data_IF_543246360967
#
_entry.id   IF_543246360967
#
_cell.length_a   1.000
_cell.length_b   1.000
_cell.length_c   1.000
_cell.angle_alpha   90.00
_cell.angle_beta   90.00
_cell.angle_gamma   90.00
#
_symmetry.space_group_name_H-M   'P 1'
#
loop_
_entity.id
_entity.type
_entity.pdbx_description
1 polymer ?
#
# COMPACT_ATOMS: atom_id res chain seq x y z
N UNK A 1 15.04 -15.47 18.87
CA UNK A 1 15.19 -16.64 18.00
C UNK A 1 15.66 -18.00 18.33
N UNK A 2 14.43 -18.56 18.08
CA UNK A 2 13.91 -19.78 18.44
C UNK A 2 15.26 -21.11 17.70
N UNK A 3 15.83 -21.80 18.60
CA UNK A 3 16.76 -22.48 18.90
C UNK A 3 16.21 -24.20 18.31
N UNK A 4 14.50 -24.29 18.52
CA UNK A 4 13.83 -25.59 18.41
C UNK A 4 13.08 -25.36 17.42
N UNK A 5 13.59 -24.96 16.08
CA UNK A 5 12.60 -24.55 14.90
C UNK A 5 13.38 -25.56 14.28
N UNK A 6 12.78 -26.84 13.94
CA UNK A 6 13.13 -27.77 12.67
C UNK A 6 13.87 -27.15 11.44
N UNK A 7 15.17 -27.42 11.07
CA UNK A 7 14.95 -26.79 9.80
C UNK A 7 14.94 -27.89 8.57
N UNK A 8 13.88 -27.23 7.81
CA UNK A 8 13.13 -28.20 7.10
C UNK A 8 14.46 -27.99 6.23
N UNK A 9 14.99 -29.70 5.64
CA UNK A 9 15.82 -30.02 4.36
C UNK A 9 15.21 -29.70 2.97
N UNK A 10 15.67 -28.36 2.31
CA UNK A 10 15.26 -27.79 1.06
C UNK A 10 16.01 -28.80 -0.03
N UNK A 11 15.65 -29.02 -0.93
CA UNK A 11 15.83 -29.87 -1.67
C UNK A 11 16.68 -28.84 -2.87
N UNK A 12 17.74 -28.23 -3.09
CA UNK A 12 17.89 -27.38 -4.56
C UNK A 12 18.95 -28.01 -4.83
N UNK A 13 18.47 -27.79 -6.07
CA UNK A 13 19.42 -28.32 -7.72
C UNK A 13 20.48 -29.37 -7.14
N UNK A 14 19.77 -30.27 -6.44
CA UNK A 14 20.03 -31.95 -6.24
C UNK A 14 21.47 -31.44 -4.89
N UNK A 15 21.39 -30.36 -4.18
CA UNK A 15 22.60 -30.62 -3.06
C UNK A 15 21.64 -30.39 -1.87
N UNK A 16 21.38 -31.34 -0.96
CA UNK A 16 20.91 -31.12 0.17
C UNK A 16 21.81 -30.73 1.15
N UNK A 17 22.94 -30.73 1.36
CA UNK A 17 23.66 -30.38 2.32
C UNK A 17 23.81 -28.83 2.06
N UNK A 18 23.60 -28.12 1.42
CA UNK A 18 24.36 -27.17 1.39
C UNK A 18 22.74 -25.72 2.04
N UNK A 19 21.91 -26.15 1.83
CA UNK A 19 20.80 -25.78 1.96
C UNK A 19 20.15 -25.99 3.94
N UNK A 20 20.92 -26.87 4.40
CA UNK A 20 20.57 -27.72 5.65
C UNK A 20 21.31 -26.63 6.52
N UNK A 21 22.78 -26.16 6.28
CA UNK A 21 23.41 -25.33 7.10
C UNK A 21 23.43 -23.91 6.85
N UNK A 22 23.19 -23.53 5.62
CA UNK A 22 23.08 -21.78 5.52
C UNK A 22 22.39 -21.50 4.54
N UNK A 23 21.59 -22.37 3.83
CA UNK A 23 20.58 -21.78 2.51
C UNK A 23 21.56 -21.19 1.52
N UNK A 24 21.70 -21.07 0.28
CA UNK A 24 22.29 -20.28 -0.80
C UNK A 24 22.15 -18.63 -0.17
N UNK A 25 21.33 -18.57 0.53
CA UNK A 25 20.76 -16.68 0.77
C UNK A 25 20.87 -16.44 2.48
N UNK A 26 21.54 -17.23 3.12
CA UNK A 26 22.03 -16.62 4.38
C UNK A 26 21.15 -17.00 5.33
N UNK A 27 19.87 -18.02 5.54
CA UNK A 27 18.81 -17.61 6.31
C UNK A 27 18.69 -18.97 6.45
N UNK A 28 18.21 -19.16 7.89
CA UNK A 28 16.88 -20.53 8.05
C UNK A 28 15.87 -20.54 7.26
N UNK A 29 15.66 -21.09 6.53
CA UNK A 29 14.57 -21.41 5.39
C UNK A 29 13.55 -21.64 6.52
N UNK A 30 12.51 -21.17 6.85
CA UNK A 30 11.27 -21.26 7.23
C UNK A 30 9.55 -21.04 6.18
N UNK A 31 8.93 -21.98 6.39
CA UNK A 31 8.21 -22.85 5.63
C UNK A 31 7.29 -23.31 6.54
N UNK A 32 5.99 -22.00 6.87
CA UNK A 32 4.86 -21.85 7.32
C UNK A 32 4.09 -21.29 7.31
N UNK A 33 3.53 -20.45 9.20
CA UNK A 33 2.67 -19.62 9.34
C UNK A 33 3.47 -19.28 10.38
N UNK A 34 3.32 -17.67 10.09
CA UNK A 34 4.37 -16.21 11.04
C UNK A 34 3.38 -15.66 11.30
N UNK A 35 2.82 -15.72 12.56
CA UNK A 35 1.76 -14.73 13.99
C UNK A 35 2.60 -13.42 14.24
N UNK A 36 1.78 -12.23 13.92
CA UNK A 36 2.22 -11.07 14.30
C UNK A 36 1.43 -10.93 15.04
N UNK A 37 1.35 -9.96 16.32
CA UNK A 37 0.90 -8.82 17.09
C UNK A 37 1.34 -7.66 17.46
N UNK A 38 0.46 -6.49 17.43
CA UNK A 38 0.96 -4.84 18.09
C UNK A 38 -0.03 -4.60 18.37
N UNK A 39 -0.07 -3.70 19.57
CA UNK A 39 -0.89 -2.54 19.42
C UNK A 39 -0.48 -0.99 18.85
N UNK A 40 -1.50 -0.47 19.20
CA UNK A 40 -1.35 1.46 18.50
C UNK A 40 -2.30 1.70 19.55
N UNK A 41 -2.36 2.57 19.19
CA UNK A 41 -3.07 3.79 20.23
C UNK A 41 -3.81 4.94 19.01
N UNK A 42 -5.38 4.83 19.31
CA UNK A 42 -5.45 6.00 18.52
C UNK A 42 -6.34 7.09 19.05
N UNK A 43 -5.93 8.24 18.58
CA UNK A 43 -7.09 9.77 19.16
C UNK A 43 -8.34 9.44 19.34
N UNK A 44 -9.25 10.56 19.59
CA UNK A 44 -10.28 10.60 19.47
C UNK A 44 -11.02 10.53 17.46
N UNK A 45 -12.06 9.32 17.44
CA UNK A 45 -11.65 9.06 15.66
C UNK A 45 -12.89 9.54 15.31
N UNK A 46 -13.22 10.69 15.82
CA UNK A 46 -14.66 11.01 15.71
C UNK A 46 -14.33 12.17 14.35
N UNK A 47 -14.73 11.98 13.14
CA UNK A 47 -14.76 13.26 11.82
C UNK A 47 -13.72 12.53 10.79
N UNK A 48 -12.47 11.67 11.73
CA UNK A 48 -11.59 10.55 10.95
C UNK A 48 -11.90 9.61 10.18
N UNK A 49 -11.13 9.26 8.99
CA UNK A 49 -10.94 7.78 8.71
C UNK A 49 -9.42 7.16 8.48
N UNK A 50 -9.71 5.66 9.16
CA UNK A 50 -8.59 5.16 9.09
C UNK A 50 -8.14 4.23 7.75
N UNK A 51 -6.79 3.86 7.47
CA UNK A 51 -6.79 3.01 6.78
C UNK A 51 -5.11 2.07 7.05
N UNK A 52 -5.24 1.00 7.31
CA UNK A 52 -4.08 0.16 7.44
C UNK A 52 -3.70 0.20 5.59
N UNK A 53 -2.23 0.48 5.59
CA UNK A 53 -1.29 0.06 4.45
C UNK A 53 -0.30 -1.07 4.69
N UNK A 54 -0.32 -2.01 4.04
CA UNK A 54 0.80 -2.65 4.10
C UNK A 54 1.64 -2.91 2.58
N UNK A 55 2.66 -2.71 2.93
CA UNK A 55 3.87 -2.37 1.66
C UNK A 55 4.10 -3.67 1.27
N UNK A 56 3.83 -4.81 2.12
CA UNK A 56 4.35 -5.76 1.36
C UNK A 56 4.54 -7.35 2.86
N UNK A 57 3.67 -8.19 1.95
CA UNK A 57 3.60 -9.37 3.26
C UNK A 57 3.31 -10.69 2.52
N UNK A 58 4.39 -11.57 3.01
CA UNK A 58 4.83 -12.71 2.09
C UNK A 58 4.12 -13.99 3.08
N UNK A 59 3.51 -14.86 2.57
CA UNK A 59 2.23 -14.33 1.69
C UNK A 59 0.96 -14.43 2.85
N UNK A 60 -0.69 -14.80 1.58
CA UNK A 60 -2.23 -15.10 2.29
C UNK A 60 -1.79 -14.37 3.86
N UNK A 61 -1.83 -13.55 4.00
CA UNK A 61 -2.07 -12.17 5.25
C UNK A 61 -3.33 -12.00 4.96
N UNK A 62 -3.73 -12.41 6.52
CA UNK A 62 -4.84 -12.65 7.21
C UNK A 62 -4.73 -11.37 8.57
N UNK A 63 -5.39 -10.57 7.98
CA UNK A 63 -5.38 -9.02 8.99
C UNK A 63 -6.67 -8.89 10.27
N UNK A 64 -6.04 -9.34 11.75
CA UNK A 64 -7.35 -9.03 12.72
C UNK A 64 -7.23 -7.64 13.37
N UNK A 65 -7.87 -6.60 13.58
CA UNK A 65 -8.52 -5.61 14.16
C UNK A 65 -9.13 -5.82 15.64
N UNK A 66 -8.83 -5.84 16.88
CA UNK A 66 -9.27 -6.17 18.18
C UNK A 66 -10.22 -7.52 17.68
N UNK A 67 -9.71 -8.50 17.26
CA UNK A 67 -10.43 -10.06 17.38
C UNK A 67 -11.47 -10.15 15.98
N UNK A 68 -11.75 -9.01 15.16
CA UNK A 68 -12.14 -8.67 13.68
C UNK A 68 -11.20 -8.85 12.81
N UNK A 69 -11.35 -10.00 11.83
CA UNK A 69 -10.88 -10.16 10.47
C UNK A 69 -11.44 -8.91 9.57
N UNK A 70 -10.61 -8.31 8.99
CA UNK A 70 -10.69 -7.27 8.51
C UNK A 70 -9.96 -7.01 6.57
N UNK A 71 -9.14 -7.73 6.70
CA UNK A 71 -8.24 -8.44 5.44
C UNK A 71 -7.84 -9.52 5.31
N UNK A 72 -7.70 -10.45 3.79
CA UNK A 72 -7.20 -11.28 3.58
C UNK A 72 -6.82 -10.60 2.13
N UNK A 73 -5.15 -11.13 2.08
CA UNK A 73 -4.49 -10.84 0.59
C UNK A 73 -3.98 -11.90 0.38
N UNK A 74 -3.76 -12.32 -1.02
CA UNK A 74 -3.31 -13.97 -1.21
C UNK A 74 -2.06 -13.77 -2.38
N UNK A 75 -1.69 -12.52 -2.35
CA UNK A 75 -0.32 -12.28 -3.24
C UNK A 75 0.22 -11.58 -2.62
N UNK A 76 1.98 -11.93 -2.48
CA UNK A 76 2.61 -11.26 -1.53
C UNK A 76 4.06 -10.48 -2.51
N UNK A 77 3.65 -10.10 -3.34
CA UNK A 77 4.62 -9.03 -3.90
C UNK A 77 4.23 -7.22 -4.09
N UNK A 78 2.96 -7.32 -3.86
CA UNK A 78 2.28 -6.35 -3.98
C UNK A 78 1.83 -6.05 -2.54
N UNK A 79 1.88 -4.71 -2.34
CA UNK A 79 0.79 -3.58 -1.48
C UNK A 79 -0.45 -3.93 -1.07
N UNK A 80 -1.03 -3.78 -0.05
CA UNK A 80 -2.46 -3.85 -0.36
C UNK A 80 -2.82 -2.88 1.23
N UNK A 81 -4.12 -2.51 0.98
CA UNK A 81 -4.62 -1.56 2.57
C UNK A 81 -6.20 -1.81 2.56
N UNK A 82 -6.34 -1.65 3.65
CA UNK A 82 -7.84 -2.16 4.54
C UNK A 82 -8.21 -0.40 5.40
N UNK A 83 -9.27 -0.22 5.19
CA UNK A 83 -9.90 0.41 5.83
C UNK A 83 -10.70 -0.18 7.27
N UNK A 84 -9.96 0.64 7.91
CA UNK A 84 -10.77 0.44 9.83
C UNK A 84 -11.78 0.94 10.32
N UNK A 85 -11.97 1.81 9.73
CA UNK A 85 -13.48 2.79 10.32
C UNK A 85 -14.48 1.81 10.49
N UNK A 86 -14.59 1.92 11.55
CA UNK A 86 -16.12 1.14 12.56
C UNK A 86 -15.42 -0.14 13.26
N UNK A 87 -14.41 -0.30 13.21
CA UNK A 87 -13.77 -1.73 13.98
C UNK A 87 -12.66 -0.54 14.90
N UNK A 88 -11.72 0.13 14.22
CA UNK A 88 -10.89 0.79 14.86
C UNK A 88 -11.75 1.31 16.53
N UNK A 89 -10.74 1.66 17.22
CA UNK A 89 -11.78 2.58 18.73
C UNK A 89 -10.35 3.24 19.08
N UNK A 90 -10.89 4.96 19.65
CA UNK A 90 -10.07 5.29 20.41
C UNK A 90 -9.88 4.89 21.70
N UNK A 91 -8.35 5.35 21.97
CA UNK A 91 -7.13 4.71 22.82
C UNK A 91 -6.71 3.24 22.18
N UNK A 92 -6.18 1.95 22.80
CA UNK A 92 -5.55 1.35 22.52
C UNK A 92 -6.52 0.33 21.09
N UNK A 93 -5.67 -0.40 20.23
CA UNK A 93 -6.37 -0.98 19.05
C UNK A 93 -5.29 -2.17 19.23
N UNK A 94 -5.67 -3.23 18.86
CA UNK A 94 -5.17 -4.60 18.74
C UNK A 94 -4.81 -4.96 17.30
N UNK A 95 -4.12 -4.87 16.89
CA UNK A 95 -3.92 -5.97 15.52
C UNK A 95 -2.90 -7.04 15.28
N UNK A 96 -3.39 -8.09 14.55
CA UNK A 96 -2.81 -9.24 14.58
C UNK A 96 -3.03 -9.45 13.40
N UNK A 97 -1.41 -9.76 12.77
CA UNK A 97 -1.43 -10.52 11.27
C UNK A 97 -1.05 -12.28 11.07
N UNK A 98 -1.59 -12.66 10.81
CA UNK A 98 -0.69 -14.21 10.11
C UNK A 98 -0.40 -13.89 8.62
N UNK A 99 1.34 -14.85 8.53
CA UNK A 99 0.82 -14.73 6.79
C UNK A 99 0.99 -16.52 7.11
N UNK A 100 1.30 -16.87 5.88
CA UNK A 100 1.45 -18.10 5.04
C UNK A 100 2.22 -18.21 4.35
N UNK A 101 3.84 -18.88 4.56
CA UNK A 101 4.88 -19.54 3.35
C UNK A 101 4.64 -20.64 2.71
N UNK A 102 3.70 -21.38 1.88
CA UNK A 102 3.56 -22.42 1.64
C UNK A 102 4.97 -22.65 0.60
N UNK A 103 5.19 -24.66 0.95
CA UNK A 103 5.96 -24.94 0.37
C UNK A 103 6.02 -25.38 -1.25
N UNK A 104 6.75 -25.12 -2.20
CA UNK A 104 6.84 -25.08 -3.69
C UNK A 104 6.32 -23.85 -4.60
N UNK A 105 5.90 -22.99 -3.77
CA UNK A 105 5.09 -21.78 -4.35
C UNK A 105 5.78 -20.75 -5.30
N UNK A 106 7.53 -20.93 -5.11
CA UNK A 106 8.46 -20.02 -5.78
C UNK A 106 9.79 -20.87 -6.39
N UNK A 107 10.07 -20.28 -7.18
CA UNK A 107 11.24 -21.06 -7.73
C UNK A 107 12.54 -20.45 -6.89
N UNK A 108 12.77 -19.29 -6.37
CA UNK A 108 13.20 -18.38 -5.78
C UNK A 108 12.91 -18.17 -4.19
N UNK A 109 13.65 -18.42 -3.14
CA UNK A 109 13.39 -17.54 -1.73
C UNK A 109 13.09 -16.58 -1.91
N UNK A 110 11.10 -16.80 -1.34
CA UNK A 110 10.44 -15.20 -1.62
C UNK A 110 11.08 -14.42 -0.40
N UNK A 111 11.79 -14.75 0.36
CA UNK A 111 11.28 -14.38 2.06
C UNK A 111 9.79 -14.37 2.34
N UNK A 112 9.72 -14.51 3.97
CA UNK A 112 8.68 -14.85 4.56
C UNK A 112 8.12 -13.66 5.79
N UNK A 113 6.85 -14.06 5.73
CA UNK A 113 6.62 -12.41 6.75
C UNK A 113 6.26 -11.40 5.96
N UNK A 114 5.80 -10.24 7.12
CA UNK A 114 5.88 -8.54 6.93
C UNK A 114 7.15 -7.99 6.53
N UNK A 115 7.64 -7.85 5.36
CA UNK A 115 9.01 -8.02 4.82
C UNK A 115 9.55 -6.28 4.66
N UNK A 116 7.69 -5.29 4.83
CA UNK A 116 7.96 -3.82 4.16
C UNK A 116 7.07 -3.40 5.49
N UNK A 117 6.68 -1.92 5.15
CA UNK A 117 6.46 -1.33 6.23
C UNK A 117 5.38 -1.45 6.12
N UNK A 118 4.34 -1.06 7.47
CA UNK A 118 3.08 -1.18 7.69
C UNK A 118 2.79 0.02 8.04
N UNK A 119 1.75 0.91 7.37
CA UNK A 119 1.59 2.17 7.98
C UNK A 119 0.10 2.56 8.45
N UNK A 120 0.05 3.09 9.19
CA UNK A 120 -1.30 3.70 10.08
C UNK A 120 -1.45 5.06 9.18
N UNK A 121 -2.88 5.29 8.15
CA UNK A 121 -3.02 6.62 7.50
C UNK A 121 -4.69 7.25 8.37
N UNK A 122 -4.09 8.25 8.65
CA UNK A 122 -5.67 8.98 9.48
C UNK A 122 -5.32 9.75 8.39
N UNK A 123 -6.61 10.08 8.02
CA UNK A 123 -6.73 11.10 7.08
C UNK A 123 -8.60 11.95 7.76
N UNK A 124 -9.10 13.46 7.27
CA UNK A 124 -10.19 13.45 7.31
C UNK A 124 -11.20 12.45 6.65
N UNK A 125 -12.08 12.47 7.13
CA UNK A 125 -13.64 11.71 6.91
C UNK A 125 -13.76 11.76 4.75
N UNK A 126 -13.48 13.01 4.18
CA UNK A 126 -13.93 13.49 3.36
C UNK A 126 -11.64 13.24 2.57
N UNK A 127 -11.31 12.83 2.12
CA UNK A 127 -9.84 12.66 1.55
C UNK A 127 -9.71 12.07 -0.12
N UNK A 128 -8.77 11.83 -0.60
CA UNK A 128 -8.67 11.51 -1.36
C UNK A 128 -7.80 9.94 -0.87
N UNK A 129 -8.28 8.51 -0.90
CA UNK A 129 -8.42 7.52 -0.46
C UNK A 129 -6.82 6.80 -0.76
N UNK A 130 -6.04 6.37 -0.40
CA UNK A 130 -4.72 5.54 -1.00
C UNK A 130 -5.21 4.69 -2.54
N UNK A 131 -4.20 5.19 -3.41
CA UNK A 131 -4.26 5.02 -4.44
C UNK A 131 -5.41 5.75 -5.15
N UNK A 132 -6.03 6.64 -4.69
CA UNK A 132 -7.35 7.38 -5.39
C UNK A 132 -6.73 8.37 -6.10
N UNK A 133 -5.67 8.14 -6.94
CA UNK A 133 -4.88 9.34 -7.97
C UNK A 133 -4.60 8.58 -9.04
N UNK A 134 -4.60 8.88 -10.44
CA UNK A 134 -4.06 8.41 -11.61
C UNK A 134 -3.55 9.55 -12.37
N UNK A 135 -2.37 9.75 -12.96
CA UNK A 135 -2.02 10.38 -13.73
C UNK A 135 -1.50 9.83 -14.80
N UNK A 136 -2.01 10.80 -16.02
CA UNK A 136 -1.66 10.17 -17.32
C UNK A 136 -1.38 11.26 -18.71
N UNK A 137 -0.36 11.01 -19.09
CA UNK A 137 0.19 12.38 -20.46
C UNK A 137 -0.52 11.51 -21.55
N UNK A 138 -1.26 11.58 -21.70
CA UNK A 138 -2.27 11.36 -23.68
C UNK A 138 -1.09 12.17 -24.81
N UNK A 139 -0.84 13.03 -24.36
CA UNK A 139 -0.16 13.88 -25.77
C UNK A 139 0.96 13.92 -24.81
N UNK A 140 2.46 13.88 -25.84
CA UNK A 140 3.67 14.85 -25.26
C UNK A 140 4.21 14.63 -26.60
N UNK A 141 4.99 16.09 -26.67
CA UNK A 141 5.95 16.46 -27.48
C UNK A 141 7.30 17.11 -27.02
N UNK A 142 8.07 17.81 -27.60
CA UNK A 142 9.06 18.66 -27.28
C UNK A 142 7.91 20.16 -26.79
N UNK A 143 7.42 20.80 -27.78
CA UNK A 143 6.29 21.92 -27.52
C UNK A 143 5.71 21.78 -26.44
N UNK A 144 4.71 20.54 -25.85
CA UNK A 144 3.41 20.72 -25.22
C UNK A 144 3.39 19.04 -24.58
N UNK A 145 2.77 18.92 -23.48
CA UNK A 145 2.39 17.84 -22.97
C UNK A 145 0.91 17.87 -22.46
N UNK A 146 -0.05 17.11 -22.92
CA UNK A 146 -1.20 17.18 -22.04
C UNK A 146 -1.28 15.98 -21.02
N UNK A 147 -1.39 16.47 -20.07
CA UNK A 147 -1.61 16.22 -18.13
C UNK A 147 -3.23 15.90 -17.87
N UNK A 148 -3.47 14.48 -17.69
CA UNK A 148 -4.66 14.38 -17.02
C UNK A 148 -4.65 13.74 -15.42
N UNK A 149 -5.38 14.48 -14.55
CA UNK A 149 -5.13 13.76 -13.48
C UNK A 149 -6.72 13.58 -12.87
N UNK A 150 -6.82 12.00 -13.02
CA UNK A 150 -8.11 11.68 -12.15
C UNK A 150 -7.79 11.51 -10.83
N UNK A 151 -9.25 11.28 -10.30
CA UNK A 151 -9.21 11.29 -8.66
C UNK A 151 -10.29 10.61 -8.27
N UNK A 152 -10.34 9.87 -6.82
CA UNK A 152 -11.33 9.26 -5.94
C UNK A 152 -11.12 9.96 -5.16
N UNK A 153 -12.47 10.64 -4.31
CA UNK A 153 -13.00 11.36 -2.91
C UNK A 153 -13.70 10.40 -2.16
N UNK A 154 -13.31 9.94 -1.37
CA UNK A 154 -13.96 9.20 -0.71
C UNK A 154 -14.69 9.92 0.49
N UNK A 155 -15.78 9.28 1.50
CA UNK A 155 -16.40 10.22 2.55
C UNK A 155 -17.58 10.52 2.14
N UNK A 156 -17.76 10.78 1.21
CA UNK A 156 -18.78 11.67 1.13
C UNK A 156 -20.63 10.75 0.77
N UNK A 157 -21.41 10.99 1.51
CA UNK A 157 -22.39 10.29 1.52
C UNK A 157 -23.84 10.59 0.76
N UNK A 158 -23.63 11.90 1.10
CA UNK A 158 -24.27 13.34 0.56
C UNK A 158 -23.88 14.05 -0.87
N UNK A 159 -24.65 14.75 -1.53
CA UNK A 159 -23.80 15.94 -2.15
C UNK A 159 -23.24 16.61 -1.28
N UNK A 160 -22.09 17.20 -1.38
CA UNK A 160 -21.30 17.93 -0.98
C UNK A 160 -20.36 18.21 -1.99
N UNK A 161 -20.11 19.98 -1.54
CA UNK A 161 -19.48 20.76 -2.55
C UNK A 161 -17.99 20.28 -1.83
N UNK A 162 -16.98 20.16 -2.57
CA UNK A 162 -15.45 19.78 -2.31
C UNK A 162 -14.53 20.82 -3.37
N UNK A 163 -13.75 21.23 -2.73
CA UNK A 163 -12.82 22.28 -3.40
C UNK A 163 -11.57 21.15 -3.29
N UNK A 164 -11.40 21.20 -4.74
CA UNK A 164 -10.37 20.43 -5.18
C UNK A 164 -8.66 21.16 -5.89
N UNK A 165 -8.18 21.13 -5.30
CA UNK A 165 -6.47 22.21 -5.93
C UNK A 165 -5.44 21.67 -6.13
N UNK A 166 -5.07 21.61 -7.16
CA UNK A 166 -4.44 20.91 -8.06
C UNK A 166 -2.68 21.70 -8.36
N UNK A 167 -1.12 21.57 -8.05
CA UNK A 167 -0.52 22.13 -8.54
C UNK A 167 0.34 21.20 -8.66
N UNK A 168 0.79 21.76 -9.75
CA UNK A 168 2.14 20.42 -10.52
C UNK A 168 3.60 21.35 -10.33
N UNK A 169 4.20 20.46 -9.95
CA UNK A 169 5.85 21.16 -9.51
C UNK A 169 6.53 20.67 -10.59
N UNK A 170 7.64 21.27 -11.35
CA UNK A 170 8.88 21.11 -11.59
C UNK A 170 9.67 20.26 -10.52
N UNK A 171 11.07 19.47 -11.32
CA UNK A 171 11.95 18.88 -10.08
C UNK A 171 12.90 20.90 -9.76
N UNK A 172 12.69 21.35 -9.69
CA UNK A 172 13.43 22.63 -9.17
C UNK A 172 12.31 23.39 -8.41
N UNK A 173 11.23 22.45 -7.91
CA UNK A 173 9.70 23.36 -6.96
C UNK A 173 9.37 24.55 -7.91
N UNK A 174 9.39 24.51 -8.89
CA UNK A 174 8.77 25.36 -9.51
C UNK A 174 7.46 25.45 -9.81
N UNK A 175 6.42 25.89 -10.00
CA UNK A 175 4.60 25.64 -10.44
C UNK A 175 4.72 25.96 -12.08
N UNK A 176 4.51 24.99 -12.83
CA UNK A 176 4.36 24.71 -13.95
C UNK A 176 2.86 24.83 -14.53
N UNK A 177 1.86 24.19 -13.62
CA UNK A 177 0.47 24.17 -13.62
C UNK A 177 0.11 24.46 -12.62
N UNK A 178 -1.72 24.86 -12.82
CA UNK A 178 -2.41 24.88 -11.29
C UNK A 178 -4.25 24.77 -11.83
N UNK A 179 -4.77 24.13 -10.90
CA UNK A 179 -6.28 23.91 -11.38
C UNK A 179 -7.06 24.25 -9.93
N UNK A 180 -8.12 24.77 -9.90
CA UNK A 180 -8.73 25.21 -8.69
C UNK A 180 -9.83 24.86 -9.18
N UNK A 181 -10.83 23.47 -8.82
CA UNK A 181 -12.31 23.76 -9.26
C UNK A 181 -13.00 23.27 -8.08
N UNK A 182 -14.23 23.05 -7.89
CA UNK A 182 -15.52 22.59 -7.08
C UNK A 182 -16.11 21.86 -7.92
N UNK A 183 -16.34 20.99 -6.68
CA UNK A 183 -17.09 19.61 -7.29
C UNK A 183 -18.08 19.20 -6.51
N UNK A 184 -19.33 18.69 -7.08
CA UNK A 184 -20.14 18.32 -6.37
C UNK A 184 -20.17 16.62 -6.07
N UNK A 185 -19.16 16.21 -4.98
CA UNK A 185 -19.09 15.21 -5.28
C UNK A 185 -19.95 14.48 -4.24
N UNK A 186 -19.97 12.72 -4.95
CA UNK A 186 -21.36 11.81 -4.19
C UNK A 186 -20.30 10.38 -4.60
N UNK A 187 -19.37 10.23 -3.88
CA UNK A 187 -18.20 9.21 -4.30
C UNK A 187 -18.25 9.04 -5.81
N UNK A 188 -17.31 10.10 -6.29
CA UNK A 188 -17.55 10.23 -7.98
C UNK A 188 -16.13 10.50 -8.44
N UNK A 189 -15.50 9.75 -9.41
CA UNK A 189 -14.25 10.31 -9.93
C UNK A 189 -14.18 11.70 -9.98
N UNK A 190 -13.33 12.60 -10.10
CA UNK A 190 -12.86 13.92 -10.83
C UNK A 190 -11.87 13.90 -11.53
N UNK A 191 -11.85 14.60 -12.54
CA UNK A 191 -11.13 14.28 -13.75
C UNK A 191 -10.66 15.92 -13.91
N UNK A 192 -8.90 16.43 -13.96
CA UNK A 192 -8.75 17.77 -13.90
C UNK A 192 -7.64 17.47 -15.23
N UNK A 193 -7.67 18.29 -16.40
CA UNK A 193 -6.89 18.31 -17.67
C UNK A 193 -5.58 19.66 -17.27
N UNK A 194 -4.51 19.42 -17.90
CA UNK A 194 -3.54 20.71 -17.29
C UNK A 194 -2.72 20.85 -18.83
N UNK A 195 -2.07 21.40 -19.11
CA UNK A 195 -1.40 21.51 -20.67
C UNK A 195 -0.03 22.03 -20.19
N UNK A 196 1.05 21.38 -20.46
CA UNK A 196 2.32 21.91 -19.88
C UNK A 196 3.70 22.18 -21.23
N UNK A 197 3.27 23.74 -21.34
CA UNK A 197 4.38 24.32 -21.94
C UNK A 197 5.90 23.99 -21.91
N UNK A 198 6.71 23.71 -23.28
CA UNK A 198 7.98 22.99 -22.91
C UNK A 198 8.67 22.23 -22.28
N UNK A 199 7.56 20.82 -21.68
CA UNK A 199 8.05 20.10 -20.97
C UNK A 199 9.32 19.25 -21.12
N UNK A 200 10.01 19.14 -19.66
CA UNK A 200 11.02 18.06 -19.72
C UNK A 200 10.69 17.18 -19.97
N UNK A 201 11.38 16.66 -21.12
CA UNK A 201 10.90 15.16 -21.33
C UNK A 201 11.93 14.06 -20.66
N UNK A 202 11.69 13.19 -19.95
CA UNK A 202 12.03 11.59 -19.25
C UNK A 202 12.86 11.47 -20.32
N UNK A 203 14.58 10.91 -20.39
CA UNK A 203 15.41 10.29 -21.09
C UNK A 203 15.96 9.20 -20.27
N UNK A 204 16.34 8.33 -20.77
CA UNK A 204 16.96 7.24 -19.69
C UNK A 204 18.74 7.74 -19.79
N UNK A 205 19.11 9.09 -20.25
CA UNK A 205 20.56 9.44 -19.94
C UNK A 205 20.64 9.96 -18.72
#
# INVERSE_FOLDING_TARGET
>A
FRSDLQIVAVEQNGEKEATVKTGRTGGLPFIGKGFYHTTFELPDTAGLSHTLLFDGVMSHPRVKLNGKEVAYWPYGYNSFYVNIDGIAIPGTNKLEVSCENKEGQSRWYPGAGIYRNVHLISTHRIHIPVWGTKVTTPVVSEDYASLLLSMDIAGTTTRQNVEVRTVIIDNNGQEVAKSNNNYCARGQDFTQSFLIDKPKLWSPE
#
